data_IF_809922027891
#
_entry.id   IF_809922027891
#
_cell.length_a   1.000
_cell.length_b   1.000
_cell.length_c   1.000
_cell.angle_alpha   90.00
_cell.angle_beta   90.00
_cell.angle_gamma   90.00
#
_symmetry.space_group_name_H-M   'P 1'
#
loop_
_entity.id
_entity.type
_entity.pdbx_description
1 polymer ?
#
# COMPACT_ATOMS: atom_id res chain seq x y z
N UNK A 1 -13.38 -49.33 32.12
CA UNK A 1 -14.31 -48.13 32.28
C UNK A 1 -14.45 -46.62 32.64
N UNK A 2 -13.17 -46.30 32.66
CA UNK A 2 -12.71 -45.24 33.67
C UNK A 2 -12.39 -43.62 32.69
N UNK A 3 -11.72 -43.33 31.47
CA UNK A 3 -10.95 -42.92 30.72
C UNK A 3 -11.11 -42.06 29.60
N UNK A 4 -12.74 -42.40 29.62
CA UNK A 4 -13.64 -40.90 28.54
C UNK A 4 -14.04 -39.61 29.68
N UNK A 5 -13.99 -39.99 30.82
CA UNK A 5 -13.79 -38.55 31.16
C UNK A 5 -13.08 -37.44 31.39
N UNK A 6 -11.51 -37.63 31.14
CA UNK A 6 -10.78 -36.60 31.29
C UNK A 6 -10.06 -35.85 30.11
N UNK A 7 -10.96 -36.26 28.78
CA UNK A 7 -11.06 -35.38 27.54
C UNK A 7 -11.85 -34.76 27.81
N UNK A 8 -12.88 -34.70 28.35
CA UNK A 8 -13.68 -33.35 28.32
C UNK A 8 -13.80 -32.08 29.42
N UNK A 9 -12.74 -32.45 29.86
CA UNK A 9 -12.33 -31.29 30.96
C UNK A 9 -10.71 -31.04 30.23
N UNK A 10 -9.84 -31.35 29.35
CA UNK A 10 -9.36 -30.10 28.96
C UNK A 10 -9.75 -29.28 27.84
N UNK A 11 -10.78 -29.54 26.99
CA UNK A 11 -11.20 -29.23 25.76
C UNK A 11 -11.75 -27.41 26.67
N UNK A 12 -12.14 -27.80 27.77
CA UNK A 12 -12.81 -26.22 27.86
C UNK A 12 -11.81 -25.03 27.95
N UNK A 13 -10.67 -25.78 28.91
CA UNK A 13 -9.55 -24.41 29.03
C UNK A 13 -9.23 -23.62 28.39
N UNK A 14 -9.27 -23.86 26.91
CA UNK A 14 -8.90 -23.35 25.73
C UNK A 14 -9.51 -22.26 25.16
N UNK A 15 -11.00 -22.38 25.55
CA UNK A 15 -11.33 -20.73 25.16
C UNK A 15 -11.59 -19.61 25.88
N UNK A 16 -10.62 -19.51 26.55
CA UNK A 16 -10.46 -18.15 27.82
C UNK A 16 -9.58 -17.03 27.20
N UNK A 17 -9.14 -17.12 26.29
CA UNK A 17 -7.74 -16.61 25.40
C UNK A 17 -8.25 -15.51 24.59
N UNK A 18 -8.87 -14.95 24.24
CA UNK A 18 -8.78 -13.69 23.36
C UNK A 18 -10.09 -12.55 23.72
N UNK A 19 -10.23 -12.05 24.60
CA UNK A 19 -10.92 -10.51 24.83
C UNK A 19 -10.13 -9.39 25.48
N UNK A 20 -9.11 -9.33 24.84
CA UNK A 20 -8.37 -7.83 25.11
C UNK A 20 -8.72 -6.76 23.85
N UNK A 21 -10.17 -6.40 23.96
CA UNK A 21 -10.69 -5.50 23.12
C UNK A 21 -9.91 -3.87 23.82
N UNK A 22 -9.13 -3.73 23.50
CA UNK A 22 -8.43 -1.89 23.95
C UNK A 22 -9.36 -0.97 23.58
N UNK A 23 -10.47 -0.66 23.57
CA UNK A 23 -11.05 0.67 22.95
C UNK A 23 -10.01 1.53 22.81
N UNK A 24 -10.02 1.69 21.57
CA UNK A 24 -9.17 3.34 21.59
C UNK A 24 -9.60 3.91 21.47
N UNK A 25 -9.80 5.09 22.84
CA UNK A 25 -10.69 6.67 23.16
C UNK A 25 -10.01 7.28 21.91
N UNK A 26 -10.78 7.19 20.58
CA UNK A 26 -10.63 8.41 19.62
C UNK A 26 -10.94 9.67 20.60
N UNK A 27 -9.86 10.66 20.58
CA UNK A 27 -10.13 11.89 21.30
C UNK A 27 -10.40 12.90 20.11
N UNK A 28 -11.49 12.79 19.48
CA UNK A 28 -11.82 13.75 18.45
C UNK A 28 -11.56 14.96 18.76
N UNK A 29 -10.09 15.14 18.27
CA UNK A 29 -9.51 16.78 18.11
C UNK A 29 -9.98 17.74 16.85
N UNK A 30 -11.29 18.19 17.47
CA UNK A 30 -12.01 19.29 16.71
C UNK A 30 -11.21 20.38 16.51
N UNK A 31 -9.42 20.37 16.35
CA UNK A 31 -8.91 21.70 15.70
C UNK A 31 -7.87 20.99 14.34
N UNK A 32 -8.34 20.50 13.63
CA UNK A 32 -8.02 20.08 11.95
C UNK A 32 -7.91 21.48 11.55
N UNK A 33 -7.41 22.84 11.88
CA UNK A 33 -7.34 23.44 10.66
C UNK A 33 -7.26 22.65 8.69
N UNK A 34 -8.19 22.81 8.05
CA UNK A 34 -8.19 22.08 6.99
C UNK A 34 -6.79 23.68 6.01
N UNK A 35 -5.82 22.75 6.42
CA UNK A 35 -4.99 24.25 5.49
C UNK A 35 -5.11 23.45 3.97
N UNK A 36 -6.51 24.22 3.25
CA UNK A 36 -6.53 24.93 1.81
C UNK A 36 -4.95 25.41 1.54
N UNK A 37 -4.07 23.93 1.24
CA UNK A 37 -2.98 24.20 0.25
C UNK A 37 -3.60 24.20 -1.31
N UNK A 38 -3.12 25.02 -1.94
CA UNK A 38 -3.56 24.72 -3.58
C UNK A 38 -2.54 23.56 -3.91
N UNK A 39 -3.24 22.40 -4.12
CA UNK A 39 -2.65 21.32 -5.47
C UNK A 39 -1.66 21.63 -5.85
N UNK A 40 -1.54 22.44 -6.36
CA UNK A 40 -0.39 22.84 -7.63
C UNK A 40 0.26 23.26 -7.61
N UNK A 41 1.13 23.46 -6.37
CA UNK A 41 2.88 23.36 -5.93
C UNK A 41 3.26 22.16 -5.08
N UNK A 42 3.32 21.09 -5.93
CA UNK A 42 4.72 19.98 -5.61
C UNK A 42 5.82 20.54 -4.61
N UNK A 43 5.83 19.92 -3.50
CA UNK A 43 7.16 20.29 -3.11
C UNK A 43 8.91 19.81 -3.37
N UNK A 44 8.61 19.96 -4.84
CA UNK A 44 9.90 20.13 -5.37
C UNK A 44 11.54 20.08 -4.86
N UNK A 45 11.89 20.86 -3.80
CA UNK A 45 13.39 21.15 -3.64
C UNK A 45 13.57 20.40 -2.35
N UNK A 46 12.60 19.96 -1.44
CA UNK A 46 12.77 18.84 -0.17
C UNK A 46 12.88 17.71 -0.29
N UNK A 47 12.30 17.30 -2.02
CA UNK A 47 12.01 16.21 -2.23
C UNK A 47 13.33 15.53 -2.86
N UNK A 48 13.82 16.25 -3.67
CA UNK A 48 14.91 16.16 -4.31
C UNK A 48 16.28 16.03 -3.38
N UNK A 49 16.13 17.11 -2.51
CA UNK A 49 17.46 16.73 -1.16
C UNK A 49 17.28 15.57 -0.57
N UNK A 50 16.22 15.21 0.09
CA UNK A 50 15.57 13.79 0.25
C UNK A 50 16.47 12.53 -0.47
N UNK A 51 16.03 12.33 -1.71
CA UNK A 51 16.37 11.70 -2.50
C UNK A 51 17.64 11.53 -3.07
N UNK A 52 18.51 12.58 -2.56
CA UNK A 52 20.03 12.95 -3.00
C UNK A 52 20.57 12.56 -1.61
N UNK A 53 19.65 11.97 -0.59
CA UNK A 53 20.57 11.62 1.14
C UNK A 53 20.34 10.30 0.93
N UNK A 54 19.11 9.79 0.37
CA UNK A 54 19.12 8.62 0.31
C UNK A 54 20.23 8.02 -0.72
N UNK A 55 20.68 8.66 -1.81
CA UNK A 55 21.79 7.92 -2.86
C UNK A 55 22.77 8.00 -2.24
N UNK A 56 23.52 9.25 -1.35
CA UNK A 56 24.41 8.68 -0.60
C UNK A 56 24.91 8.05 0.73
N UNK A 57 23.30 7.73 1.30
CA UNK A 57 23.48 7.33 2.51
C UNK A 57 23.18 5.59 2.32
N UNK A 58 22.67 4.43 1.01
CA UNK A 58 22.25 3.38 1.32
C UNK A 58 22.99 3.39 -0.03
N UNK A 59 24.18 3.00 -0.35
CA UNK A 59 24.74 2.22 -1.09
C UNK A 59 24.32 0.97 -1.77
N UNK A 60 23.40 0.02 -0.37
CA UNK A 60 22.64 -1.43 -0.83
C UNK A 60 21.52 -0.77 -1.67
N UNK A 61 21.03 0.07 -1.99
CA UNK A 61 19.51 0.41 -2.73
C UNK A 61 19.64 -0.05 -4.43
N UNK A 62 19.47 -0.93 -4.77
CA UNK A 62 19.01 -1.28 -5.88
C UNK A 62 18.40 0.38 -7.05
N UNK A 63 19.52 0.36 -8.08
CA UNK A 63 19.28 1.06 -8.98
C UNK A 63 17.57 1.58 -9.50
N UNK A 64 17.08 0.53 -9.54
CA UNK A 64 15.71 0.17 -9.55
C UNK A 64 14.99 0.78 -9.16
N UNK A 65 15.11 0.85 -7.59
CA UNK A 65 14.31 0.76 -6.52
C UNK A 65 14.33 2.88 -6.25
N UNK A 66 15.45 2.93 -6.31
CA UNK A 66 15.65 4.39 -6.41
C UNK A 66 15.66 5.31 -7.17
N UNK A 67 15.40 4.50 -8.75
CA UNK A 67 14.34 4.90 -9.94
C UNK A 67 12.99 5.32 -9.95
N UNK A 68 12.53 4.32 -9.25
CA UNK A 68 11.13 4.20 -9.12
C UNK A 68 10.85 5.34 -7.69
N UNK A 69 11.30 4.77 -7.09
CA UNK A 69 11.08 6.60 -5.44
C UNK A 69 11.68 7.73 -6.37
N UNK A 70 12.54 7.91 -6.88
CA UNK A 70 12.60 9.29 -7.93
C UNK A 70 11.35 9.31 -8.60
N UNK A 71 10.69 8.90 -9.62
CA UNK A 71 9.81 8.84 -10.22
C UNK A 71 8.07 8.96 -9.21
N UNK A 72 7.95 8.37 -8.69
CA UNK A 72 6.90 8.40 -7.68
C UNK A 72 6.33 8.71 -6.22
N UNK A 73 7.73 9.23 -5.87
CA UNK A 73 7.62 9.77 -4.52
C UNK A 73 6.71 11.01 -4.46
N UNK A 74 6.96 11.77 -5.90
CA UNK A 74 5.78 13.02 -5.57
C UNK A 74 4.17 12.93 -5.35
N UNK A 75 4.14 11.89 -6.24
CA UNK A 75 2.69 11.34 -6.41
C UNK A 75 1.88 10.97 -4.83
N UNK A 76 3.10 10.00 -4.59
CA UNK A 76 2.56 9.27 -3.26
C UNK A 76 2.60 9.88 -1.70
N UNK A 77 3.24 11.58 -1.93
CA UNK A 77 3.28 12.18 -1.07
C UNK A 77 1.79 13.00 -1.02
N UNK A 78 1.61 13.36 -2.61
CA UNK A 78 0.30 14.21 -3.09
C UNK A 78 -1.11 13.08 -2.63
N UNK A 79 -0.74 11.88 -2.69
CA UNK A 79 -1.94 10.73 -1.98
C UNK A 79 -2.09 10.77 -0.46
N UNK A 80 -0.98 11.30 0.17
CA UNK A 80 -0.46 10.79 1.72
C UNK A 80 -1.42 12.02 2.23
N UNK A 81 -1.38 13.52 1.29
CA UNK A 81 -2.16 14.48 1.92
C UNK A 81 -3.71 14.43 1.74
N UNK A 82 -4.13 13.82 0.58
CA UNK A 82 -5.43 13.80 0.45
C UNK A 82 -5.61 12.83 1.25
N UNK A 83 -5.60 11.12 1.53
CA UNK A 83 -6.48 10.15 2.11
C UNK A 83 -5.34 9.83 3.62
N UNK A 84 -4.38 10.76 4.17
CA UNK A 84 -3.96 10.28 5.28
C UNK A 84 -3.12 8.91 4.99
N UNK A 85 -2.49 8.48 4.02
CA UNK A 85 -2.14 7.11 3.95
C UNK A 85 -0.27 7.78 3.93
N UNK A 86 0.60 7.52 4.75
CA UNK A 86 2.02 7.83 4.29
C UNK A 86 2.83 7.40 3.17
N UNK A 87 3.33 8.06 2.47
CA UNK A 87 3.85 8.56 1.27
C UNK A 87 4.70 6.85 1.29
N UNK A 88 5.60 6.84 2.46
CA UNK A 88 6.78 5.19 2.39
C UNK A 88 5.67 4.00 2.11
N UNK A 89 4.54 3.71 2.54
CA UNK A 89 3.71 2.52 2.92
C UNK A 89 3.27 2.52 0.93
N UNK A 90 2.85 3.39 0.43
CA UNK A 90 2.19 3.88 -0.94
C UNK A 90 3.71 3.22 -2.12
N UNK A 91 5.12 3.62 -1.41
CA UNK A 91 6.06 3.40 -2.45
C UNK A 91 6.49 2.18 -2.40
N UNK A 92 6.53 1.61 -0.59
CA UNK A 92 7.12 0.05 -0.59
C UNK A 92 5.93 -0.76 -1.21
N UNK A 93 4.48 -0.72 -1.29
CA UNK A 93 3.52 -1.20 -1.81
C UNK A 93 3.86 -1.18 -3.36
N UNK A 94 3.98 0.17 -4.19
CA UNK A 94 4.43 0.17 -5.12
C UNK A 94 5.66 -0.38 -5.74
N UNK A 95 6.41 -0.46 -4.89
CA UNK A 95 8.01 -0.99 -4.97
C UNK A 95 7.96 -2.91 -5.43
N UNK A 96 7.07 -3.19 -4.38
CA UNK A 96 6.87 -4.50 -4.24
C UNK A 96 6.07 -5.24 -5.61
N UNK A 97 4.69 -4.64 -5.64
CA UNK A 97 3.89 -5.33 -6.37
C UNK A 97 4.01 -5.04 -7.64
N UNK A 98 4.97 -4.13 -8.18
CA UNK A 98 5.35 -3.79 -9.97
C UNK A 98 6.36 -3.95 -10.13
N UNK A 99 7.23 -4.50 -9.20
CA UNK A 99 8.56 -4.67 -9.25
C UNK A 99 9.32 -3.81 -9.54
N UNK A 100 9.40 -2.78 -8.68
CA UNK A 100 9.94 -1.46 -9.48
C UNK A 100 9.28 -0.50 -10.66
N UNK A 101 7.88 -1.14 -10.76
CA UNK A 101 7.21 -0.25 -11.97
C UNK A 101 7.47 -1.36 -13.38
N UNK A 102 8.04 -2.22 -13.19
CA UNK A 102 8.73 -2.89 -14.58
C UNK A 102 8.03 -4.25 -14.74
N UNK A 103 6.66 -4.98 -13.88
CA UNK A 103 6.17 -5.76 -14.16
C UNK A 103 5.32 -5.19 -15.45
N UNK A 104 4.61 -6.01 -15.85
CA UNK A 104 3.96 -6.08 -17.24
C UNK A 104 2.43 -5.40 -17.02
N UNK A 105 2.05 -5.78 -15.97
CA UNK A 105 0.65 -4.83 -15.55
C UNK A 105 1.63 -3.11 -15.44
N UNK A 106 2.38 -2.80 -14.66
CA UNK A 106 2.63 -1.63 -13.73
C UNK A 106 3.23 -1.06 -15.32
N UNK A 107 3.87 -1.71 -16.38
CA UNK A 107 4.78 -1.19 -17.80
C UNK A 107 3.79 -0.90 -18.73
N UNK A 108 2.80 -1.99 -18.95
CA UNK A 108 1.60 -1.88 -20.59
C UNK A 108 0.61 -1.09 -19.91
N UNK A 109 0.19 -1.20 -18.18
CA UNK A 109 -1.08 -0.61 -17.93
C UNK A 109 -1.27 0.07 -17.00
N UNK A 110 -0.14 1.04 -16.13
CA UNK A 110 0.05 1.89 -15.48
C UNK A 110 -0.67 1.22 -13.79
N UNK A 111 -0.88 -0.09 -14.02
CA UNK A 111 -1.25 -0.65 -12.79
C UNK A 111 -0.24 -1.43 -11.77
N UNK A 112 -0.23 -0.16 -10.80
CA UNK A 112 1.74 -0.88 -10.17
C UNK A 112 1.27 -1.72 -9.16
N UNK A 113 -0.43 -1.91 -8.85
CA UNK A 113 -0.81 -2.59 -7.53
C UNK A 113 -1.58 -3.78 -7.78
N UNK A 114 -1.49 -4.57 -8.89
CA UNK A 114 -2.45 -5.41 -9.62
C UNK A 114 -3.99 -4.99 -9.15
N UNK A 115 -4.44 -3.74 -9.38
CA UNK A 115 -5.83 -3.50 -9.19
C UNK A 115 -6.93 -4.33 -10.22
N UNK A 116 -7.74 -5.34 -9.69
CA UNK A 116 -8.36 -6.45 -10.80
C UNK A 116 -10.04 -5.81 -11.42
N UNK A 117 -10.32 -5.88 -12.41
CA UNK A 117 -11.42 -5.56 -12.61
C UNK A 117 -12.53 -6.15 -11.67
N UNK A 118 -13.16 -5.04 -10.82
CA UNK A 118 -14.67 -5.64 -10.08
C UNK A 118 -15.73 -5.53 -11.09
N UNK A 119 -17.05 -5.87 -10.77
CA UNK A 119 -18.11 -5.93 -10.88
C UNK A 119 -18.36 -3.86 -11.03
N UNK A 120 -18.69 -3.68 -12.21
CA UNK A 120 -18.93 -2.17 -12.37
C UNK A 120 -18.06 -1.94 -12.78
N UNK A 121 -16.68 -2.36 -13.01
CA UNK A 121 -15.76 -1.05 -13.92
C UNK A 121 -16.15 -1.13 -15.59
N UNK A 122 -16.02 -0.23 -15.63
CA UNK A 122 -16.58 0.18 -17.17
C UNK A 122 -14.83 1.23 -17.84
N UNK A 123 -13.89 1.54 -16.85
CA UNK A 123 -12.18 1.63 -17.66
C UNK A 123 -11.70 1.14 -18.44
N UNK A 124 -10.78 1.12 -19.12
CA UNK A 124 -9.80 0.44 -20.02
C UNK A 124 -9.37 -0.60 -19.36
N UNK A 125 -9.51 -1.91 -19.57
CA UNK A 125 -8.64 -3.08 -19.34
C UNK A 125 -7.50 -3.53 -19.86
N UNK A 126 -7.06 -4.61 -18.97
CA UNK A 126 -5.83 -5.49 -19.66
C UNK A 126 -6.15 -6.98 -19.13
N UNK A 127 -5.65 -7.65 -19.89
CA UNK A 127 -5.97 -9.38 -19.46
C UNK A 127 -4.33 -9.87 -19.20
N UNK A 128 -4.09 -10.62 -18.07
CA UNK A 128 -2.64 -11.18 -17.57
C UNK A 128 -3.35 -12.29 -16.47
N UNK A 129 -2.24 -12.88 -17.12
CA UNK A 129 -2.53 -14.13 -15.91
C UNK A 129 -1.41 -14.14 -14.62
N UNK A 130 -2.38 -14.29 -13.59
CA UNK A 130 -2.15 -14.21 -11.89
C UNK A 130 -2.23 -15.28 -11.35
N UNK A 131 -3.24 -15.32 -10.78
CA UNK A 131 -4.29 -16.80 -10.04
C UNK A 131 -4.59 -17.24 -10.62
N UNK A 132 -5.35 -16.51 -11.58
CA UNK A 132 -6.11 -17.60 -12.47
C UNK A 132 -5.67 -17.26 -14.16
N UNK A 133 -5.80 -17.51 -14.92
CA UNK A 133 -5.66 -17.59 -16.45
C UNK A 133 -6.87 -16.50 -16.81
N UNK A 134 -6.26 -15.41 -17.59
CA UNK A 134 -6.96 -14.24 -18.15
C UNK A 134 -7.30 -13.45 -17.33
N UNK A 135 -7.15 -13.21 -15.93
CA UNK A 135 -7.73 -12.20 -15.23
C UNK A 135 -7.85 -10.87 -15.83
N UNK A 136 -9.21 -10.30 -15.34
CA UNK A 136 -9.19 -8.83 -16.21
C UNK A 136 -8.48 -7.63 -14.69
N UNK A 137 -7.76 -7.05 -15.48
CA UNK A 137 -6.78 -5.79 -14.70
C UNK A 137 -7.26 -4.39 -15.34
N UNK A 138 -7.17 -3.66 -14.12
CA UNK A 138 -7.62 -2.22 -14.40
C UNK A 138 -6.30 -1.58 -15.50
N UNK A 139 -6.89 -0.56 -16.48
CA UNK A 139 -5.68 -0.36 -17.24
C UNK A 139 -5.75 1.28 -16.99
N UNK A 140 -4.55 2.02 -16.27
CA UNK A 140 -5.03 3.32 -15.92
C UNK A 140 -4.76 4.67 -17.25
N UNK A 141 -4.65 5.34 -17.53
CA UNK A 141 -4.13 6.59 -18.77
C UNK A 141 -3.14 7.15 -17.65
N UNK A 142 -2.17 8.24 -17.83
CA UNK A 142 -1.03 8.86 -17.25
C UNK A 142 -2.25 10.17 -17.21
#
# INVERSE_FOLDING_TARGET
MKIKFFFGVLCILFLASCSSSRKISTKKNNNVKVVKNPINKLPSVRQQQHVKKLEKGNKSLNKHTLQYIKKYAPLAVLEMHKYDIPASITLAQGILESGNGRSQLASKSNNHFGIKCHVGWKGQKVYHDDDEKGECFRKYKF
#
